data_IF_787182788555
#
_entry.id   IF_787182788555
#
_cell.length_a   1.000
_cell.length_b   1.000
_cell.length_c   1.000
_cell.angle_alpha   90.00
_cell.angle_beta   90.00
_cell.angle_gamma   90.00
#
_symmetry.space_group_name_H-M   'P 1'
#
loop_
_entity.id
_entity.type
_entity.pdbx_description
1 polymer ?
#
# COMPACT_ATOMS: atom_id res chain seq x y z
N UNK A 1 -2.57 11.99 -22.55
CA UNK A 1 -1.96 10.53 -21.33
C UNK A 1 -3.49 10.38 -20.29
N UNK A 2 -4.23 8.75 -20.68
CA UNK A 2 -5.45 9.35 -19.92
C UNK A 2 -5.16 8.35 -18.85
N UNK A 3 -5.83 8.13 -18.07
CA UNK A 3 -5.64 7.68 -16.15
C UNK A 3 -7.01 6.90 -16.08
N UNK A 4 -6.90 5.77 -16.27
CA UNK A 4 -8.15 4.89 -15.49
C UNK A 4 -7.72 4.58 -14.31
N UNK A 5 -8.93 4.56 -13.34
CA UNK A 5 -8.81 4.15 -11.96
C UNK A 5 -9.47 2.81 -12.22
N UNK A 6 -7.94 1.82 -11.71
CA UNK A 6 -8.78 0.18 -11.96
C UNK A 6 -8.82 -0.82 -10.89
N UNK A 7 -7.93 0.05 -9.66
CA UNK A 7 -7.95 -0.82 -8.49
C UNK A 7 -7.91 0.15 -7.41
N UNK A 8 -9.20 -0.09 -6.37
CA UNK A 8 -8.72 0.56 -4.76
C UNK A 8 -8.24 -0.42 -4.26
N UNK A 9 -7.53 -0.63 -3.04
CA UNK A 9 -6.25 -1.64 -2.41
C UNK A 9 -6.82 -1.10 -0.95
N UNK A 10 -7.32 -2.06 -0.09
CA UNK A 10 -7.86 -1.69 0.92
C UNK A 10 -6.68 -2.55 1.88
N UNK A 11 -6.03 -2.02 2.76
CA UNK A 11 -5.19 -2.41 3.79
C UNK A 11 -5.64 -2.02 5.01
N UNK A 12 -5.64 -3.05 6.05
CA UNK A 12 -6.33 -3.22 7.64
C UNK A 12 -5.16 -3.85 8.67
N UNK A 13 -4.67 -3.18 9.26
CA UNK A 13 -3.46 -3.69 10.12
C UNK A 13 -4.21 -3.70 11.83
N UNK A 14 -4.41 -5.09 12.13
CA UNK A 14 -4.99 -4.85 14.07
C UNK A 14 -3.97 -4.38 14.70
N UNK A 15 -4.23 -3.49 15.70
CA UNK A 15 -3.39 -2.86 16.52
C UNK A 15 -3.90 -2.77 18.08
N UNK A 16 -3.58 -3.48 19.14
CA UNK A 16 -3.88 -3.15 20.24
C UNK A 16 -5.62 -2.89 20.38
N UNK A 17 -6.08 -4.27 19.47
CA UNK A 17 -7.24 -4.11 19.56
C UNK A 17 -8.63 -3.02 18.48
N UNK A 18 -7.63 -2.72 17.67
CA UNK A 18 -8.32 -1.48 16.37
C UNK A 18 -8.04 -1.50 15.18
N UNK A 19 -8.35 -1.61 14.20
CA UNK A 19 -8.35 -1.78 13.14
C UNK A 19 -7.56 -0.67 12.39
N UNK A 20 -6.88 -0.63 11.82
CA UNK A 20 -5.96 0.90 10.87
C UNK A 20 -6.45 0.44 9.57
N UNK A 21 -7.06 1.15 8.94
CA UNK A 21 -7.50 0.81 7.64
C UNK A 21 -7.00 2.37 6.92
N UNK A 22 -6.44 1.94 6.04
CA UNK A 22 -5.27 3.03 4.31
C UNK A 22 -5.85 2.45 3.24
N UNK A 23 -6.76 3.33 2.36
CA UNK A 23 -7.06 3.02 1.11
C UNK A 23 -6.46 3.66 0.39
N UNK A 24 -5.78 2.65 -0.94
CA UNK A 24 -4.76 3.52 -1.76
C UNK A 24 -5.72 2.81 -3.39
N UNK A 25 -5.39 4.08 -4.22
CA UNK A 25 -5.77 4.30 -5.52
C UNK A 25 -4.74 3.93 -6.45
N UNK A 26 -5.23 3.02 -7.81
CA UNK A 26 -3.96 2.98 -8.73
C UNK A 26 -4.64 3.19 -10.17
N UNK A 27 -4.30 3.76 -10.96
CA UNK A 27 -4.73 3.89 -12.16
C UNK A 27 -4.02 3.27 -13.23
N UNK A 28 -4.24 2.85 -14.71
CA UNK A 28 -3.69 2.54 -16.14
C UNK A 28 -3.86 3.77 -16.69
N UNK A 29 -2.41 4.20 -17.42
CA UNK A 29 -2.36 4.58 -18.34
C UNK A 29 -2.67 3.88 -19.99
N UNK A 30 -3.42 4.16 -20.35
CA UNK A 30 -4.17 3.46 -21.28
C UNK A 30 -3.42 3.17 -22.85
N UNK A 31 -1.89 3.76 -22.97
CA UNK A 31 -1.30 3.69 -23.91
C UNK A 31 -0.28 2.71 -23.64
N UNK A 32 0.58 2.64 -22.09
CA UNK A 32 1.47 2.07 -21.98
C UNK A 32 1.14 0.86 -21.20
N UNK A 33 0.05 0.87 -21.18
CA UNK A 33 -0.83 -0.40 -19.97
C UNK A 33 0.33 -0.20 -18.50
N UNK A 34 0.45 0.74 -17.95
CA UNK A 34 1.12 0.49 -17.00
C UNK A 34 0.83 1.12 -15.62
N UNK A 35 0.75 0.69 -14.39
CA UNK A 35 -0.18 0.91 -13.59
C UNK A 35 0.66 1.87 -12.43
N UNK A 36 -0.48 3.35 -11.97
CA UNK A 36 0.16 4.61 -11.51
C UNK A 36 -0.51 4.57 -10.34
N UNK A 37 0.22 5.37 -8.82
CA UNK A 37 -0.20 4.89 -7.32
C UNK A 37 -0.44 6.87 -7.78
N UNK A 38 -2.04 7.15 -7.29
CA UNK A 38 -2.25 8.63 -7.62
C UNK A 38 -2.86 8.61 -6.26
N UNK A 39 -2.42 9.78 -4.94
CA UNK A 39 -3.26 9.69 -4.07
C UNK A 39 -4.09 10.67 -3.76
N UNK A 40 -4.25 11.42 -5.10
CA UNK A 40 -5.18 12.65 -5.17
C UNK A 40 -4.97 12.54 -6.44
N UNK A 41 -6.52 11.99 -7.50
CA UNK A 41 -6.56 12.42 -8.57
C UNK A 41 -7.25 14.33 -8.60
N UNK A 42 -8.25 14.33 -7.53
CA UNK A 42 -9.15 15.60 -7.82
C UNK A 42 -7.94 16.99 -7.42
N UNK A 43 -6.97 16.41 -6.79
CA UNK A 43 -6.33 17.94 -6.13
C UNK A 43 -4.81 17.74 -6.26
N UNK A 44 -4.06 17.33 -5.69
CA UNK A 44 -2.40 17.52 -5.61
C UNK A 44 -1.73 16.57 -5.68
N UNK A 45 -1.05 16.42 -6.62
CA UNK A 45 -0.11 15.35 -6.62
C UNK A 45 0.47 14.89 -8.04
N UNK A 46 1.36 14.24 -8.26
CA UNK A 46 1.55 13.78 -9.61
C UNK A 46 1.09 11.99 -9.69
N UNK A 47 1.14 11.38 -10.73
CA UNK A 47 0.55 10.10 -10.72
C UNK A 47 2.01 9.43 -10.77
N UNK A 48 2.44 8.10 -9.77
CA UNK A 48 3.74 7.84 -9.62
C UNK A 48 3.66 6.53 -10.56
N UNK A 49 4.53 6.27 -11.17
CA UNK A 49 4.69 4.93 -12.17
C UNK A 49 5.21 3.75 -10.83
N UNK A 50 4.39 2.83 -11.06
CA UNK A 50 4.47 1.34 -10.26
C UNK A 50 5.50 0.51 -11.67
N UNK A 51 5.97 -0.33 -10.72
CA UNK A 51 7.04 -1.44 -11.89
C UNK A 51 5.84 -2.39 -12.15
N UNK A 52 4.88 -2.55 -12.63
CA UNK A 52 4.03 -3.27 -12.77
C UNK A 52 2.95 -3.24 -13.54
N UNK A 53 2.59 -4.02 -14.88
CA UNK A 53 1.59 -3.51 -15.45
C UNK A 53 -0.09 -3.48 -15.03
N UNK A 54 -0.86 -2.76 -15.52
CA UNK A 54 -2.56 -2.80 -15.41
C UNK A 54 -2.92 -4.51 -15.76
N UNK A 55 -3.69 -5.06 -15.21
CA UNK A 55 -4.71 -6.37 -15.73
C UNK A 55 -5.87 -6.52 -16.54
N UNK A 56 -5.84 -5.26 -16.93
CA UNK A 56 -6.93 -5.18 -18.13
C UNK A 56 -8.38 -5.32 -17.63
N UNK A 57 -8.87 -5.62 -16.21
CA UNK A 57 -10.12 -5.80 -15.49
C UNK A 57 -11.06 -4.42 -15.53
N UNK A 58 -11.81 -4.20 -15.06
CA UNK A 58 -13.00 -3.25 -14.48
C UNK A 58 -12.23 -3.00 -13.33
N UNK A 59 -13.25 -1.96 -12.51
CA UNK A 59 -12.88 -1.06 -11.47
C UNK A 59 -12.97 -2.08 -10.55
N UNK A 60 -11.94 -2.09 -9.40
CA UNK A 60 -12.19 -3.43 -8.38
C UNK A 60 -11.58 -2.47 -6.82
N UNK A 61 -12.25 -3.19 -6.25
CA UNK A 61 -12.29 -2.76 -4.55
C UNK A 61 -11.43 -4.28 -4.23
N UNK A 62 -10.34 -4.32 -3.88
CA UNK A 62 -9.48 -5.40 -3.56
C UNK A 62 -8.61 -5.29 -1.90
N UNK A 63 -9.15 -6.08 -1.02
CA UNK A 63 -8.93 -6.03 0.28
C UNK A 63 -7.53 -6.91 0.13
N UNK A 64 -6.31 -6.35 0.64
CA UNK A 64 -4.79 -6.89 0.41
C UNK A 64 -4.87 -8.07 1.64
N UNK A 65 -4.37 -8.85 1.78
CA UNK A 65 -3.97 -9.98 2.52
C UNK A 65 -2.72 -9.73 3.27
N UNK A 66 -2.55 -9.80 4.34
CA UNK A 66 -1.24 -9.04 5.51
C UNK A 66 -0.42 -10.67 5.88
N UNK A 67 0.35 -10.71 5.15
CA UNK A 67 0.96 -12.40 4.59
C UNK A 67 2.20 -12.28 5.42
N UNK A 68 2.53 -10.93 6.21
CA UNK A 68 4.07 -10.93 7.28
C UNK A 68 3.19 -10.39 7.41
N UNK A 69 4.49 -10.01 8.98
CA UNK A 69 4.55 -8.94 9.88
C UNK A 69 6.18 -9.62 10.65
N UNK A 70 6.39 -8.07 11.38
CA UNK A 70 8.18 -8.22 11.81
C UNK A 70 7.79 -6.83 12.68
N UNK A 71 8.37 -6.89 13.86
CA UNK A 71 8.76 -5.88 14.94
C UNK A 71 10.00 -5.65 14.72
N UNK A 72 10.58 -4.48 13.98
CA UNK A 72 11.89 -3.89 13.91
C UNK A 72 12.64 -2.99 14.50
N UNK A 73 12.12 -2.26 15.73
CA UNK A 73 12.12 -1.56 16.46
C UNK A 73 11.47 -1.31 17.60
N UNK A 74 11.79 -1.36 19.16
CA UNK A 74 10.84 -1.19 20.02
C UNK A 74 11.76 -0.31 21.42
N UNK A 75 11.11 1.25 21.58
CA UNK A 75 11.58 1.54 23.11
C UNK A 75 10.47 1.79 23.75
N UNK A 76 10.23 2.21 24.46
CA UNK A 76 9.22 3.22 25.90
C UNK A 76 8.38 4.18 25.05
N UNK A 77 8.90 4.52 23.82
CA UNK A 77 8.33 6.04 23.04
C UNK A 77 7.72 5.18 21.75
N UNK A 78 7.72 4.29 21.17
CA UNK A 78 8.04 3.67 19.98
C UNK A 78 8.59 2.83 19.67
N UNK A 79 7.14 2.02 18.70
CA UNK A 79 7.40 0.74 18.38
C UNK A 79 7.21 0.93 16.47
N UNK A 80 8.08 0.42 15.76
CA UNK A 80 7.91 0.13 14.39
C UNK A 80 7.30 -1.41 14.42
N UNK A 81 7.33 -2.07 13.17
CA UNK A 81 6.38 -3.03 12.80
C UNK A 81 6.58 -2.75 11.04
N UNK A 82 7.43 -3.44 10.03
CA UNK A 82 7.60 -3.86 9.19
C UNK A 82 6.15 -4.88 8.94
N UNK A 83 5.30 -4.52 7.87
CA UNK A 83 4.26 -4.97 7.16
C UNK A 83 4.39 -5.59 6.01
N UNK A 84 3.85 -6.28 5.28
CA UNK A 84 3.76 -7.40 4.06
C UNK A 84 2.67 -7.76 4.05
N UNK A 85 2.09 -7.07 2.71
CA UNK A 85 0.65 -7.20 1.97
C UNK A 85 0.71 -8.27 0.67
N UNK A 86 -0.28 -8.61 0.56
CA UNK A 86 -0.14 -9.82 -0.86
C UNK A 86 -0.95 -8.95 -1.67
N UNK A 87 -1.00 -8.10 -2.93
CA UNK A 87 -1.79 -8.14 -4.05
C UNK A 87 -2.59 -8.97 -5.13
N UNK A 88 -3.45 -9.64 -4.73
CA UNK A 88 -4.16 -10.99 -5.31
C UNK A 88 -4.10 -10.42 -7.12
N UNK A 89 -4.07 -9.66 -7.35
CA UNK A 89 -4.26 -9.20 -9.02
C UNK A 89 -3.25 -9.20 -9.44
N UNK A 90 -1.76 -9.17 -8.87
CA UNK A 90 -0.68 -9.06 -9.42
C UNK A 90 0.55 -9.50 -8.82
N UNK A 91 1.50 -9.95 -9.82
CA UNK A 91 2.86 -10.18 -9.05
C UNK A 91 3.93 -9.68 -8.21
N UNK A 92 2.97 -9.00 -7.03
CA UNK A 92 3.21 -7.80 -6.61
C UNK A 92 2.98 -7.93 -4.92
N UNK A 93 3.82 -7.99 -3.99
CA UNK A 93 3.48 -7.31 -2.56
C UNK A 93 3.76 -6.08 -2.34
N UNK A 94 2.80 -5.36 -1.37
CA UNK A 94 2.86 -4.36 -0.45
C UNK A 94 3.85 -4.61 0.76
N UNK A 95 5.09 -3.75 0.85
CA UNK A 95 5.72 -3.71 2.00
C UNK A 95 5.93 -2.08 2.41
N UNK A 96 5.24 -2.21 3.74
CA UNK A 96 5.63 -0.69 4.25
C UNK A 96 5.71 -1.18 6.01
N UNK A 97 5.70 0.26 6.37
CA UNK A 97 5.72 0.13 8.37
C UNK A 97 4.70 1.00 8.70
N UNK A 98 4.05 0.05 10.24
CA UNK A 98 3.14 0.95 10.90
C UNK A 98 3.94 0.91 12.32
N UNK A 99 4.25 2.59 12.23
CA UNK A 99 4.74 2.82 13.64
C UNK A 99 3.99 3.26 14.72
N UNK A 100 3.67 3.23 16.03
CA UNK A 100 3.32 2.95 17.45
C UNK A 100 3.93 4.06 17.96
N UNK A 101 3.54 5.30 18.21
CA UNK A 101 4.53 6.60 19.16
C UNK A 101 3.75 6.95 20.28
N UNK A 102 4.12 6.68 21.38
CA UNK A 102 3.45 7.15 22.74
C UNK A 102 4.01 8.50 23.20
N UNK A 103 3.28 9.50 23.44
CA UNK A 103 4.09 10.69 24.22
C UNK A 103 2.86 11.13 24.83
N UNK A 104 3.39 11.60 26.69
CA UNK A 104 3.03 11.89 27.37
C UNK A 104 1.21 11.20 27.62
N UNK A 105 1.43 9.65 27.58
CA UNK A 105 0.41 8.89 27.62
C UNK A 105 -0.50 8.71 26.72
N UNK A 106 -0.14 9.61 25.78
CA UNK A 106 -1.44 9.40 24.53
C UNK A 106 -0.53 8.47 23.12
N UNK A 107 -1.47 7.48 23.06
CA UNK A 107 -1.25 6.33 21.60
C UNK A 107 -1.35 7.16 20.60
N UNK A 108 -0.19 6.98 19.72
CA UNK A 108 -1.27 7.10 18.25
C UNK A 108 -0.19 6.00 17.25
N UNK A 109 -0.96 5.97 16.45
CA UNK A 109 -0.87 4.82 15.41
C UNK A 109 -0.57 5.67 13.61
N UNK A 110 0.35 5.45 13.36
CA UNK A 110 0.61 6.00 11.80
C UNK A 110 1.14 4.77 11.07
N UNK A 111 -0.12 4.47 9.67
CA UNK A 111 0.17 3.53 8.84
C UNK A 111 0.44 3.62 7.51
N UNK A 112 1.84 4.39 6.77
CA UNK A 112 2.45 5.15 5.84
C UNK A 112 2.29 4.42 4.71
N UNK A 113 1.78 4.66 3.36
CA UNK A 113 2.61 4.07 2.34
C UNK A 113 3.05 5.51 1.67
N UNK A 114 3.77 5.26 1.18
CA UNK A 114 4.95 6.62 1.06
C UNK A 114 5.28 6.81 -0.30
N UNK A 115 5.72 5.89 -0.87
CA UNK A 115 6.67 5.56 -2.27
C UNK A 115 6.08 4.46 -3.18
N UNK A 116 6.42 4.79 -4.66
CA UNK A 116 6.11 3.41 -5.47
C UNK A 116 7.13 2.22 -5.21
N UNK A 117 8.49 2.72 -4.29
CA UNK A 117 9.24 1.55 -4.01
C UNK A 117 8.68 0.47 -3.07
N UNK A 118 7.53 0.69 -1.84
CA UNK A 118 7.11 -0.07 -1.10
C UNK A 118 6.24 -1.34 -2.10
N UNK A 119 5.71 -1.34 -3.61
CA UNK A 119 5.66 -2.35 -3.89
C UNK A 119 6.83 -3.00 -4.68
N UNK A 120 6.65 -4.45 -4.56
CA UNK A 120 8.63 -4.79 -4.71
C UNK A 120 7.51 -6.35 -5.63
N UNK A 121 8.40 -6.89 -6.54
CA UNK A 121 7.70 -8.62 -7.33
C UNK A 121 8.17 -9.46 -6.25
N UNK A 122 6.61 -10.35 -6.31
CA UNK A 122 7.37 -11.64 -5.84
C UNK A 122 8.25 -12.34 -6.08
N UNK A 123 9.05 -13.47 -5.27
CA UNK A 123 10.25 -13.91 -5.33
C UNK A 123 9.73 -15.11 -6.15
N UNK A 124 10.34 -15.23 -7.32
CA UNK A 124 9.61 -16.16 -9.03
C UNK A 124 8.27 -16.28 -9.41
N UNK A 125 7.54 -15.09 -9.38
CA UNK A 125 6.16 -14.77 -10.53
C UNK A 125 6.84 -14.21 -11.28
N UNK A 126 6.15 -14.41 -12.14
CA UNK A 126 5.92 -13.74 -13.69
C UNK A 126 5.89 -12.46 -14.11
N UNK A 127 6.70 -11.49 -15.23
CA UNK A 127 7.18 -10.32 -15.38
C UNK A 127 5.66 -9.98 -16.36
#
# INVERSE_FOLDING_TARGET
>A
MNFTKEVEYIFNYEIDGQTLTITEHQFVDDIENRRYRWVDPEGWGYPQPLQYAGTGAEFQQIEAELIGESLVYQSEREEITVVVYDLKDVDVVMTTTVTKTIREGNVNYNFTINNVSNYLKKLGGNA
#
